data_IF_928952091912
#
_entry.id   IF_928952091912
#
_cell.length_a   1.000
_cell.length_b   1.000
_cell.length_c   1.000
_cell.angle_alpha   90.00
_cell.angle_beta   90.00
_cell.angle_gamma   90.00
#
_symmetry.space_group_name_H-M   'P 1'
#
loop_
_entity.id
_entity.type
_entity.pdbx_description
1 polymer ?
#
# COMPACT_ATOMS: atom_id res chain seq x y z
N UNK A 1 10.12 46.66 -17.31
CA UNK A 1 8.56 45.26 -17.00
C UNK A 1 9.09 44.39 -16.31
N UNK A 2 8.47 44.12 -15.36
CA UNK A 2 9.03 43.32 -14.27
C UNK A 2 7.52 42.35 -14.78
N UNK A 3 7.64 41.04 -14.81
CA UNK A 3 6.41 40.43 -15.37
C UNK A 3 6.21 39.44 -14.06
N UNK A 4 5.51 39.87 -12.51
CA UNK A 4 5.00 39.07 -11.66
C UNK A 4 4.61 37.69 -12.20
N UNK A 5 5.25 37.05 -11.92
CA UNK A 5 4.90 35.69 -11.69
C UNK A 5 3.97 35.60 -10.56
N UNK A 6 3.12 35.98 -10.12
CA UNK A 6 1.89 35.35 -9.68
C UNK A 6 2.17 34.22 -9.00
N UNK A 7 2.80 33.33 -8.80
CA UNK A 7 3.12 32.04 -7.77
C UNK A 7 1.46 32.32 -6.94
N UNK A 8 0.40 31.70 -7.61
CA UNK A 8 -0.75 31.56 -6.74
C UNK A 8 -1.05 30.40 -5.75
N UNK A 9 -0.62 30.41 -5.15
CA UNK A 9 0.07 29.14 -3.57
C UNK A 9 -1.35 29.46 -2.72
N UNK A 10 -2.64 29.52 -3.68
CA UNK A 10 -3.61 29.06 -2.30
C UNK A 10 -3.34 27.55 -1.53
N UNK A 11 -3.36 27.50 -0.38
CA UNK A 11 -3.21 26.30 0.68
C UNK A 11 -4.12 25.25 -0.10
N UNK A 12 -3.45 24.05 -0.90
CA UNK A 12 -4.24 23.04 -1.13
C UNK A 12 -4.48 22.57 0.19
N UNK A 13 -5.79 22.84 1.15
CA UNK A 13 -6.35 21.64 1.65
C UNK A 13 -6.03 20.20 1.74
N UNK A 14 -5.54 19.51 2.59
CA UNK A 14 -5.01 17.97 2.37
C UNK A 14 -6.33 16.99 2.03
N UNK A 15 -7.52 17.58 1.94
CA UNK A 15 -8.57 16.74 1.78
C UNK A 15 -8.39 17.34 0.01
N UNK A 16 -8.61 18.06 -0.74
CA UNK A 16 -7.49 18.13 -2.40
C UNK A 16 -6.90 17.65 -2.24
N UNK A 17 -5.49 17.19 -2.09
CA UNK A 17 -4.46 16.48 -2.68
C UNK A 17 -5.39 14.89 -2.43
N UNK A 18 -5.51 14.99 -1.21
CA UNK A 18 -5.96 13.08 -1.30
C UNK A 18 -7.24 12.89 -2.42
N UNK A 19 -8.39 13.38 -2.65
CA UNK A 19 -9.46 13.21 -3.47
C UNK A 19 -8.74 13.37 -5.17
N UNK A 20 -7.44 14.09 -5.50
CA UNK A 20 -6.50 13.72 -6.68
C UNK A 20 -5.49 12.48 -6.69
N UNK A 21 -5.12 12.31 -5.65
CA UNK A 21 -4.89 11.41 -5.72
C UNK A 21 -5.16 10.23 -5.62
N UNK A 22 -6.48 10.10 -5.34
CA UNK A 22 -7.25 9.10 -5.61
C UNK A 22 -8.30 8.61 -7.04
N UNK A 23 -8.27 10.02 -7.33
CA UNK A 23 -8.97 9.74 -8.70
C UNK A 23 -8.90 9.51 -10.03
N UNK A 24 -9.77 8.60 -10.44
CA UNK A 24 -9.66 7.30 -11.51
C UNK A 24 -8.94 6.17 -10.96
N UNK A 25 -8.69 5.87 -9.41
CA UNK A 25 -8.25 4.39 -8.63
C UNK A 25 -9.36 3.83 -8.51
N UNK A 26 -9.03 2.48 -8.53
CA UNK A 26 -10.42 1.93 -8.27
C UNK A 26 -10.06 1.20 -7.21
N UNK A 27 -11.01 0.57 -5.82
CA UNK A 27 -10.22 -0.42 -4.70
C UNK A 27 -9.62 -1.31 -5.45
N UNK A 28 -8.63 -1.91 -4.53
CA UNK A 28 -8.42 -3.50 -4.76
C UNK A 28 -9.38 -4.78 -4.23
N UNK A 29 -9.57 -5.44 -5.67
CA UNK A 29 -10.64 -6.42 -5.02
C UNK A 29 -9.90 -7.62 -5.02
N UNK A 30 -10.43 -8.62 -4.23
CA UNK A 30 -10.23 -10.33 -4.46
C UNK A 30 -11.66 -10.81 -4.80
N UNK A 31 -11.33 -11.41 -5.56
CA UNK A 31 -12.81 -12.49 -5.97
C UNK A 31 -12.91 -13.58 -4.73
N UNK A 32 -14.12 -13.33 -3.61
CA UNK A 32 -14.31 -14.24 -2.39
C UNK A 32 -14.50 -15.83 -3.35
N UNK A 33 -13.83 -16.95 -2.76
CA UNK A 33 -14.26 -17.89 -3.40
C UNK A 33 -15.87 -18.66 -2.89
N UNK A 34 -16.23 -17.77 -1.96
CA UNK A 34 -17.75 -18.11 -1.46
C UNK A 34 -18.37 -16.71 -2.24
N UNK A 35 -20.03 -16.92 -2.29
CA UNK A 35 -20.63 -15.87 -1.94
C UNK A 35 -21.13 -15.42 -0.47
N UNK A 36 -20.72 -14.32 -0.12
CA UNK A 36 -21.29 -13.48 1.01
C UNK A 36 -22.67 -13.63 0.98
N UNK A 37 -23.55 -14.75 1.54
CA UNK A 37 -25.20 -14.42 1.62
C UNK A 37 -25.59 -13.92 2.76
N UNK A 38 -24.60 -13.70 3.69
CA UNK A 38 -24.97 -13.34 4.89
C UNK A 38 -24.04 -12.08 5.78
N UNK A 39 -24.37 -11.24 5.59
CA UNK A 39 -23.84 -9.80 6.21
C UNK A 39 -23.43 -9.75 7.66
N UNK A 40 -23.23 -11.05 8.48
CA UNK A 40 -22.72 -11.22 9.35
C UNK A 40 -21.30 -12.30 9.53
N UNK A 41 -21.18 -13.00 8.90
CA UNK A 41 -20.19 -14.02 8.79
C UNK A 41 -18.44 -13.33 8.67
N UNK A 42 -18.22 -12.71 9.64
CA UNK A 42 -16.66 -12.73 9.92
C UNK A 42 -16.08 -14.04 10.48
N UNK A 43 -15.82 -14.97 9.74
CA UNK A 43 -14.84 -15.78 9.97
C UNK A 43 -13.18 -15.48 9.67
N UNK A 44 -12.76 -15.07 10.75
CA UNK A 44 -11.02 -14.83 10.53
C UNK A 44 -10.28 -16.27 10.62
N UNK A 45 -9.73 -16.23 9.45
CA UNK A 45 -8.53 -17.08 9.34
C UNK A 45 -7.08 -16.38 8.86
N UNK A 46 -6.06 -16.91 9.47
CA UNK A 46 -4.90 -16.32 9.84
C UNK A 46 -4.19 -17.24 9.31
N UNK A 47 -3.57 -16.69 8.46
CA UNK A 47 -2.14 -17.46 7.31
C UNK A 47 -1.21 -16.79 7.68
N UNK A 48 -0.30 -17.65 8.51
CA UNK A 48 1.25 -16.94 8.69
C UNK A 48 2.16 -17.45 7.51
N UNK A 49 3.07 -16.23 7.03
CA UNK A 49 4.04 -16.85 6.00
C UNK A 49 5.50 -16.34 6.53
N UNK A 50 6.42 -17.15 6.47
CA UNK A 50 7.87 -16.46 6.93
C UNK A 50 8.28 -16.15 5.50
N UNK A 51 9.22 -15.04 5.55
CA UNK A 51 10.53 -14.90 4.47
C UNK A 51 11.49 -15.82 4.83
N UNK A 52 11.94 -16.57 3.59
CA UNK A 52 13.40 -17.21 3.94
C UNK A 52 14.57 -16.33 4.27
N UNK A 53 14.86 -16.91 5.37
CA UNK A 53 16.33 -15.62 5.49
C UNK A 53 17.03 -14.98 3.99
N UNK A 54 17.37 -15.65 3.41
CA UNK A 54 18.49 -15.32 2.66
C UNK A 54 17.91 -14.27 1.61
N UNK A 55 16.00 -14.44 0.95
CA UNK A 55 15.65 -13.61 0.81
C UNK A 55 15.14 -12.51 0.99
N UNK A 56 14.78 -12.64 2.89
CA UNK A 56 14.65 -11.22 3.66
C UNK A 56 16.28 -10.64 3.21
N UNK A 57 17.73 -11.23 3.64
CA UNK A 57 18.74 -10.51 3.44
C UNK A 57 19.07 -9.83 2.31
N UNK A 58 18.63 -9.91 1.03
CA UNK A 58 18.44 -9.52 0.09
C UNK A 58 17.42 -8.37 -0.20
N UNK A 59 16.19 -8.69 0.24
CA UNK A 59 15.21 -7.48 0.40
C UNK A 59 15.89 -6.34 1.21
N UNK A 60 16.68 -6.68 2.48
CA UNK A 60 17.43 -5.36 2.95
C UNK A 60 18.50 -5.22 1.70
N UNK A 61 19.49 -5.74 1.89
CA UNK A 61 19.84 -5.01 0.71
C UNK A 61 19.56 -3.99 -0.43
N UNK A 62 18.50 -4.99 -0.80
CA UNK A 62 17.78 -3.76 -2.05
C UNK A 62 17.23 -2.40 -1.41
N UNK A 63 16.52 -2.53 -0.74
CA UNK A 63 15.43 -1.46 0.28
C UNK A 63 16.92 -0.67 0.76
N UNK A 64 17.54 -1.08 0.83
CA UNK A 64 18.96 0.26 1.18
C UNK A 64 19.73 0.85 -0.01
N UNK A 65 19.79 0.23 -1.25
CA UNK A 65 20.20 0.16 -2.22
C UNK A 65 19.10 1.05 -2.83
N UNK A 66 18.32 1.11 -2.91
CA UNK A 66 16.69 2.02 -3.52
C UNK A 66 16.30 3.49 -2.18
N UNK A 67 17.03 3.14 -1.46
CA UNK A 67 16.54 4.26 0.07
C UNK A 67 15.25 4.39 -0.06
N UNK A 68 14.47 3.23 0.15
CA UNK A 68 13.39 3.11 0.44
C UNK A 68 13.12 1.82 1.34
N UNK A 69 12.12 1.93 2.63
CA UNK A 69 11.71 0.93 3.15
C UNK A 69 11.24 -0.22 2.88
N UNK A 70 11.62 -1.25 3.76
CA UNK A 70 10.97 -2.58 3.56
C UNK A 70 9.61 -3.00 3.63
N UNK A 71 8.66 -2.13 3.89
CA UNK A 71 7.47 -2.00 4.06
C UNK A 71 7.08 -1.05 2.90
N UNK A 72 7.42 0.00 2.14
CA UNK A 72 7.15 -0.01 0.80
C UNK A 72 7.82 -0.98 -0.60
N UNK A 73 8.66 -1.40 -0.05
CA UNK A 73 9.21 -2.87 -1.12
C UNK A 73 7.97 -3.97 -1.20
N UNK A 74 7.56 -4.17 0.12
CA UNK A 74 6.34 -5.35 0.21
C UNK A 74 5.37 -4.94 -0.01
N UNK A 75 4.76 -3.61 -0.31
CA UNK A 75 3.48 -2.75 -0.60
C UNK A 75 3.60 -2.30 -2.05
N UNK A 76 4.66 -2.03 -2.91
CA UNK A 76 4.84 -2.68 -4.03
C UNK A 76 4.43 -3.89 -4.99
N UNK A 77 5.48 -5.16 -3.76
CA UNK A 77 5.09 -6.22 -4.42
C UNK A 77 4.05 -6.71 -4.76
N UNK A 78 2.93 -6.34 -3.78
CA UNK A 78 1.28 -6.47 -3.31
C UNK A 78 0.86 -6.15 -4.64
N UNK A 79 1.07 -4.53 -4.67
CA UNK A 79 0.62 -4.17 -5.71
C UNK A 79 0.98 -5.26 -7.13
N UNK A 80 2.28 -5.21 -7.65
CA UNK A 80 2.58 -6.25 -8.63
C UNK A 80 1.52 -7.66 -8.64
N UNK A 81 1.27 -7.89 -7.46
CA UNK A 81 0.41 -9.10 -7.61
C UNK A 81 -1.02 -9.24 -7.55
N UNK A 82 -1.43 -8.05 -7.40
CA UNK A 82 -3.10 -7.64 -7.54
C UNK A 82 -2.67 -6.94 -9.25
N UNK A 83 -1.47 -6.73 -9.46
CA UNK A 83 -2.19 -5.89 -11.31
C UNK A 83 -2.11 -7.42 -11.87
N UNK A 84 -1.41 -8.55 -12.07
CA UNK A 84 -1.08 -9.58 -12.31
C UNK A 84 -2.31 -10.57 -12.20
N UNK A 85 -2.94 -10.28 -10.98
CA UNK A 85 -4.05 -10.90 -10.94
C UNK A 85 -5.24 -10.12 -11.62
N UNK A 86 -5.50 -9.19 -11.56
CA UNK A 86 -6.83 -8.63 -11.99
C UNK A 86 -6.99 -7.97 -12.94
N UNK A 87 -5.21 -6.91 -13.60
CA UNK A 87 -5.03 -6.92 -15.12
C UNK A 87 -5.53 -4.93 -14.51
N UNK A 88 -5.38 -4.48 -13.10
CA UNK A 88 -5.70 -3.50 -13.10
C UNK A 88 -4.31 -2.86 -12.69
N UNK A 89 -3.87 -1.32 -12.87
CA UNK A 89 -2.68 -0.40 -13.24
C UNK A 89 -3.37 0.38 -12.23
N UNK A 90 -4.69 0.97 -12.01
CA UNK A 90 -4.93 1.91 -11.07
C UNK A 90 -5.37 1.40 -10.32
N UNK A 91 -5.08 0.77 -9.34
CA UNK A 91 -5.80 0.31 -7.78
C UNK A 91 -4.89 1.05 -6.54
N UNK A 92 -6.05 1.34 -5.77
CA UNK A 92 -5.77 2.03 -4.08
C UNK A 92 -5.52 0.89 -2.94
N UNK A 93 -4.55 0.73 -2.43
CA UNK A 93 -4.27 -0.10 -1.65
C UNK A 93 -4.23 0.31 0.18
N UNK A 94 -5.24 0.42 0.54
CA UNK A 94 -5.37 1.24 2.40
C UNK A 94 -3.72 0.35 2.89
N UNK A 95 -3.16 0.96 3.62
CA UNK A 95 -2.46 0.38 4.95
C UNK A 95 -2.30 1.39 6.09
N UNK A 96 -2.44 0.85 6.89
CA UNK A 96 -2.63 1.50 8.25
C UNK A 96 -1.21 1.96 9.08
N UNK A 97 -0.75 3.18 9.28
CA UNK A 97 0.12 4.18 9.51
C UNK A 97 0.15 3.68 10.99
N UNK A 98 -0.33 2.77 11.76
CA UNK A 98 -0.30 2.99 13.43
C UNK A 98 0.31 1.30 13.74
N UNK A 99 0.34 0.01 12.74
CA UNK A 99 0.05 -1.43 12.94
C UNK A 99 1.76 -1.46 13.36
N UNK A 100 2.83 -0.40 12.49
CA UNK A 100 4.61 -0.90 12.53
C UNK A 100 4.94 -0.44 14.05
N UNK A 101 4.66 0.33 14.75
CA UNK A 101 5.27 0.22 15.71
C UNK A 101 5.29 -1.47 17.05
N UNK A 102 4.14 -1.59 16.74
CA UNK A 102 3.86 -2.91 17.38
C UNK A 102 4.83 -4.42 16.41
N UNK A 103 5.23 -4.73 15.44
CA UNK A 103 5.93 -5.86 14.57
C UNK A 103 7.14 -5.78 15.09
N UNK A 104 7.74 -4.22 15.34
CA UNK A 104 8.91 -4.51 15.20
C UNK A 104 9.80 -4.91 16.93
N UNK A 105 8.88 -5.41 18.13
CA UNK A 105 9.08 -5.70 19.28
C UNK A 105 9.18 -6.94 19.72
N UNK A 106 8.86 -7.64 18.71
CA UNK A 106 9.27 -9.63 19.00
C UNK A 106 9.35 -10.45 18.00
N UNK A 107 11.08 -10.08 18.11
CA UNK A 107 11.76 -11.66 17.63
C UNK A 107 12.81 -11.39 18.41
N UNK A 108 12.20 -12.35 20.06
CA UNK A 108 13.51 -12.69 20.87
C UNK A 108 13.57 -14.51 20.86
#
# INVERSE_FOLDING_TARGET
MGDQLELNTAPRTQHNIAFDALRGCVPVEFPADSHLTHPNFLTDSIASVTVANDLYTQLIAFSEQVSVSLHEILLVAVRILHLRYSGVVRAAIGTSFYCLHFAVHRAE
#
